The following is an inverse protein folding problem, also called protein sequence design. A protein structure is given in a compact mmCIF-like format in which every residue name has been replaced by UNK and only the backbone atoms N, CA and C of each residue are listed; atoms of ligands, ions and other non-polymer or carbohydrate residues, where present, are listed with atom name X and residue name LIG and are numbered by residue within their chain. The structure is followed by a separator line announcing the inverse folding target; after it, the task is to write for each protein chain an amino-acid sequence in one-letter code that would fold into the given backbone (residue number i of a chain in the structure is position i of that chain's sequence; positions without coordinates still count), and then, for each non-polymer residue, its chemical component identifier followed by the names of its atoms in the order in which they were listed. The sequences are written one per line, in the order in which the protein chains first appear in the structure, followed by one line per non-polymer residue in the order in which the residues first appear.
data_IF_583730613310
#
_entry.id   IF_583730613310
#
_cell.length_a   1.000
_cell.length_b   1.000
_cell.length_c   1.000
_cell.angle_alpha   90.00
_cell.angle_beta   90.00
_cell.angle_gamma   90.00
#
_symmetry.space_group_name_H-M   'P 1'
#
loop_
_entity.id
_entity.type
_entity.pdbx_description
1 polymer ?
#
# COMPACT_ATOMS: atom_id res chain seq x y z
N UNK A 1 -7.36 -18.62 -19.60
CA UNK A 1 -6.89 -17.99 -18.59
C UNK A 1 -6.08 -18.92 -17.95
N UNK A 2 -5.05 -18.58 -17.59
CA UNK A 2 -3.33 -19.12 -16.97
C UNK A 2 -3.65 -18.77 -15.62
N UNK A 3 -3.72 -19.77 -14.81
CA UNK A 3 -2.81 -19.81 -13.14
C UNK A 3 -1.70 -19.32 -13.70
N UNK A 4 -1.13 -18.84 -13.41
CA UNK A 4 0.22 -18.41 -13.31
C UNK A 4 0.87 -18.60 -11.25
N UNK A 5 2.41 -19.16 -11.28
CA UNK A 5 2.66 -19.12 -9.85
C UNK A 5 2.63 -17.98 -9.43
N UNK A 6 1.82 -18.03 -7.83
CA UNK A 6 2.04 -17.19 -6.95
C UNK A 6 3.29 -16.20 -6.52
N UNK A 7 3.12 -14.91 -7.15
CA UNK A 7 3.62 -13.70 -6.55
C UNK A 7 4.22 -12.97 -5.30
N UNK A 8 5.12 -12.79 -5.25
CA UNK A 8 5.35 -12.07 -3.66
C UNK A 8 5.17 -10.68 -3.18
N UNK A 9 4.53 -9.87 -2.51
CA UNK A 9 4.33 -8.61 -2.26
C UNK A 9 5.29 -7.95 -2.77
N UNK A 10 6.63 -8.64 -2.29
CA UNK A 10 7.84 -7.88 -2.87
C UNK A 10 8.01 -7.35 -4.36
N UNK A 11 8.34 -9.10 -5.06
CA UNK A 11 8.16 -8.77 -6.74
C UNK A 11 6.90 -7.75 -7.02
N UNK A 12 6.15 -7.74 -6.88
CA UNK A 12 5.36 -6.90 -7.79
C UNK A 12 5.40 -5.64 -7.07
N UNK A 13 5.61 -4.85 -5.67
CA UNK A 13 6.13 -3.85 -5.37
C UNK A 13 7.14 -3.20 -6.03
N UNK A 14 8.30 -3.81 -6.43
CA UNK A 14 9.27 -3.54 -7.21
C UNK A 14 9.05 -3.60 -8.54
N UNK A 15 7.77 -4.13 -8.86
CA UNK A 15 7.31 -4.30 -10.74
C UNK A 15 6.42 -2.77 -10.47
N UNK A 16 5.98 -2.65 -9.62
CA UNK A 16 5.23 -1.49 -9.60
C UNK A 16 6.51 -0.33 -9.76
N UNK A 17 7.39 -0.25 -8.90
CA UNK A 17 8.68 0.95 -8.78
C UNK A 17 9.16 0.87 -10.49
N UNK A 18 9.38 -0.59 -11.01
CA UNK A 18 9.72 -0.13 -12.17
C UNK A 18 8.93 -0.09 -13.39
N UNK A 19 8.20 0.43 -13.00
CA UNK A 19 6.50 0.98 -14.27
C UNK A 19 6.35 -0.32 -15.14
N UNK A 20 6.79 -1.16 -14.00
CA UNK A 20 6.21 -2.65 -15.32
C UNK A 20 4.54 -3.35 -15.11
N UNK A 21 4.17 -2.99 -13.82
CA UNK A 21 2.76 -2.52 -13.23
C UNK A 21 2.15 -1.62 -13.40
N UNK A 22 1.17 -1.30 -14.26
CA UNK A 22 0.19 -0.20 -14.30
C UNK A 22 -0.77 -0.48 -14.11
N UNK A 23 -2.06 0.74 -14.30
CA UNK A 23 -3.17 0.87 -14.52
C UNK A 23 -3.47 1.42 -15.75
N UNK A 24 -4.99 0.11 -16.18
CA UNK A 24 -5.13 0.84 -17.69
C UNK A 24 -6.22 1.99 -17.58
N UNK A 25 -6.70 2.47 -18.12
CA UNK A 25 -7.03 3.72 -18.64
C UNK A 25 -8.99 3.56 -17.86
N UNK A 26 -9.09 2.26 -17.69
CA UNK A 26 -10.34 1.72 -17.14
C UNK A 26 -10.38 1.87 -15.85
N UNK A 27 -10.21 2.45 -15.33
CA UNK A 27 -9.78 2.93 -13.68
C UNK A 27 -10.24 3.51 -12.66
N UNK A 28 -10.66 3.07 -11.70
CA UNK A 28 -11.86 3.68 -10.26
C UNK A 28 -10.16 4.50 -9.90
N UNK A 29 -10.97 5.98 -9.32
CA UNK A 29 -10.09 6.67 -8.26
C UNK A 29 -9.94 5.71 -7.00
N UNK A 30 -9.03 6.14 -5.81
CA UNK A 30 -8.50 5.24 -5.24
C UNK A 30 -9.49 6.02 -3.98
N UNK A 31 -10.71 4.76 -3.33
CA UNK A 31 -11.32 5.42 -2.47
C UNK A 31 -10.98 4.84 -1.18
N UNK A 32 -10.36 3.81 -0.98
CA UNK A 32 -9.93 3.09 0.30
C UNK A 32 -9.53 4.21 1.45
N UNK A 33 -10.17 3.42 2.29
CA UNK A 33 -10.21 4.77 3.58
C UNK A 33 -8.66 3.78 4.61
N UNK A 34 -7.60 4.39 5.43
CA UNK A 34 -6.81 4.22 5.94
C UNK A 34 -7.24 3.33 6.69
N UNK A 35 -8.60 2.97 7.70
CA UNK A 35 -9.08 1.68 7.94
C UNK A 35 -9.10 0.64 7.19
N UNK A 36 -9.47 0.72 5.76
CA UNK A 36 -9.32 -0.54 5.18
C UNK A 36 -7.98 -1.29 4.79
N UNK A 37 -7.38 0.40 4.72
CA UNK A 37 -5.45 -0.32 4.50
C UNK A 37 -5.23 -1.13 5.59
N UNK A 38 -5.31 -0.67 6.38
CA UNK A 38 -5.12 -1.23 8.09
C UNK A 38 -5.82 -2.90 8.17
N UNK A 39 -6.96 -3.05 7.71
CA UNK A 39 -7.69 -4.16 7.70
C UNK A 39 -7.28 -5.37 6.61
N UNK A 40 -6.62 -4.50 5.59
CA UNK A 40 -6.19 -5.29 4.63
C UNK A 40 -4.37 -6.11 4.96
N UNK A 41 -4.13 -5.21 5.29
CA UNK A 41 -2.73 -5.73 6.20
C UNK A 41 -2.43 -6.81 7.25
N UNK A 42 -3.44 -6.38 8.45
CA UNK A 42 -4.03 -7.49 9.04
C UNK A 42 -4.06 -9.09 8.72
N UNK A 43 -4.97 -8.66 7.92
CA UNK A 43 -5.68 -9.83 7.51
C UNK A 43 -4.46 -10.78 6.49
N UNK A 44 -3.48 -9.63 5.42
CA UNK A 44 -2.07 -10.14 5.83
C UNK A 44 -1.25 -11.33 6.45
N UNK A 45 -1.23 -10.45 7.62
CA UNK A 45 -0.38 -10.93 8.74
C UNK A 45 -1.12 -12.09 9.69
N UNK A 46 -2.45 -12.27 9.29
CA UNK A 46 -3.27 -13.17 9.49
C UNK A 46 -3.46 -14.54 8.64
N UNK A 47 -2.52 -14.32 8.06
CA UNK A 47 -2.23 -15.56 6.60
C UNK A 47 -3.74 -15.67 5.59
N UNK A 48 -4.73 -14.93 5.87
CA UNK A 48 -5.57 -14.95 5.12
C UNK A 48 -5.89 -14.65 3.51
N UNK A 49 -6.27 -15.13 2.44
CA UNK A 49 -6.60 -14.62 1.47
C UNK A 49 -7.17 -13.43 0.97
N UNK A 50 -6.40 -12.79 0.35
CA UNK A 50 -6.83 -11.27 -0.07
C UNK A 50 -7.34 -11.41 -1.08
N UNK A 51 -7.89 -12.62 -2.11
CA UNK A 51 -8.64 -12.43 -3.36
C UNK A 51 -7.32 -12.60 -4.28
N UNK A 52 -8.25 -13.22 -5.40
CA UNK A 52 -7.21 -12.93 -6.75
C UNK A 52 -7.10 -11.67 -6.94
N UNK A 53 -5.73 -11.31 -8.32
CA UNK A 53 -5.61 -10.18 -9.06
C UNK A 53 -5.97 -10.31 -10.40
N UNK A 54 -6.39 -9.77 -11.35
CA UNK A 54 -6.65 -10.25 -12.87
C UNK A 54 -5.49 -9.34 -13.31
N UNK A 55 -4.74 -9.95 -14.23
CA UNK A 55 -3.44 -9.00 -15.12
C UNK A 55 -3.98 -9.06 -16.66
N UNK A 56 -3.46 -7.79 -17.05
CA UNK A 56 -3.49 -7.74 -18.69
C UNK A 56 -2.14 -8.10 -19.32
N UNK A 57 -1.23 -9.09 -19.70
CA UNK A 57 -0.08 -8.90 -20.41
C UNK A 57 -0.44 -8.05 -21.66
N UNK A 58 0.19 -6.69 -21.88
CA UNK A 58 -0.21 -5.85 -23.11
C UNK A 58 1.74 -5.95 -23.53
N UNK A 59 1.85 -6.74 -25.10
CA UNK A 59 2.88 -6.49 -25.65
C UNK A 59 3.72 -5.14 -26.26
N UNK A 60 4.53 -4.85 -26.27
CA UNK A 60 5.43 -3.54 -25.92
C UNK A 60 5.26 -3.20 -27.45
N UNK A 61 4.72 -4.33 -28.71
CA UNK A 61 4.22 -3.33 -29.85
C UNK A 61 2.78 -2.60 -29.50
N UNK A 62 1.99 -3.33 -28.68
CA UNK A 62 0.47 -2.66 -28.97
C UNK A 62 0.25 -1.40 -27.64
N UNK A 63 1.33 -1.59 -26.61
CA UNK A 63 1.19 -0.84 -25.41
C UNK A 63 0.92 0.72 -26.31
N UNK A 64 1.14 1.23 -27.25
CA UNK A 64 1.12 2.63 -27.93
C UNK A 64 -0.29 3.19 -28.10
N UNK A 65 -1.52 2.32 -28.21
CA UNK A 65 -2.35 1.88 -28.34
C UNK A 65 -3.48 2.70 -27.34
N UNK A 66 -2.94 2.27 -26.29
CA UNK A 66 -3.80 1.85 -24.55
C UNK A 66 -2.64 3.26 -24.18
N UNK A 67 -3.62 3.80 -23.27
CA UNK A 67 -3.36 4.74 -21.97
C UNK A 67 -3.21 3.85 -20.54
N UNK A 68 -1.71 3.93 -20.38
CA UNK A 68 -1.62 3.52 -18.69
C UNK A 68 -1.43 4.91 -17.41
N UNK A 69 -1.34 4.41 -16.66
CA UNK A 69 -1.46 5.23 -15.58
C UNK A 69 -0.57 4.13 -14.03
N UNK A 70 0.41 5.50 -13.51
CA UNK A 70 0.97 4.82 -12.18
C UNK A 70 -0.03 5.03 -10.89
N UNK A 71 1.16 4.11 -9.91
CA UNK A 71 0.25 3.86 -8.87
C UNK A 71 0.15 4.88 -8.11
N UNK A 72 -0.57 5.20 -7.47
CA UNK A 72 -0.87 6.41 -6.34
C UNK A 72 0.32 6.04 -4.93
N UNK A 73 1.77 6.76 -4.93
CA UNK A 73 2.42 6.49 -3.96
C UNK A 73 1.68 7.30 -2.76
N UNK A 74 1.84 8.50 -2.77
CA UNK A 74 1.74 9.53 -1.63
C UNK A 74 0.38 9.80 -1.69
N UNK A 75 -0.90 9.70 -1.81
CA UNK A 75 -2.18 9.68 -1.54
C UNK A 75 -2.42 11.51 -0.59
N UNK A 76 -3.17 12.02 -1.64
CA UNK A 76 -2.97 13.25 -0.66
C UNK A 76 -4.67 13.66 -1.13
N UNK A 77 -5.78 14.00 -0.57
CA UNK A 77 -7.35 13.50 -0.09
C UNK A 77 -7.99 14.81 -1.39
N UNK A 78 -6.81 16.18 -1.52
CA UNK A 78 -7.22 17.68 -1.78
C UNK A 78 -6.25 17.37 -3.15
N UNK A 79 -5.19 16.79 -3.29
CA UNK A 79 -4.46 16.44 -4.46
C UNK A 79 -4.09 15.89 -5.40
N UNK A 80 -3.88 14.67 -4.52
CA UNK A 80 -3.12 14.04 -5.40
C UNK A 80 -4.39 12.56 -5.08
N UNK A 81 -5.44 13.32 -5.69
CA UNK A 81 -6.50 12.11 -5.81
C UNK A 81 -6.51 10.87 -7.10
N UNK A 82 -5.60 11.64 -8.37
CA UNK A 82 -5.29 10.72 -9.37
C UNK A 82 -4.53 10.38 -9.23
N UNK A 83 -4.61 9.26 -10.30
CA UNK A 83 -3.53 8.48 -10.56
C UNK A 83 -2.52 9.22 -11.75
N UNK A 84 -0.98 9.44 -11.56
CA UNK A 84 -0.52 9.84 -12.37
C UNK A 84 -0.39 9.11 -14.05
N UNK A 85 -0.11 9.97 -15.03
CA UNK A 85 -0.07 8.79 -16.56
C UNK A 85 1.47 8.19 -16.92
N UNK A 86 1.18 7.27 -16.83
CA UNK A 86 2.66 6.65 -17.07
C UNK A 86 2.79 7.02 -18.40
N UNK A 87 4.62 7.27 -18.09
CA UNK A 87 5.70 7.41 -19.18
C UNK A 87 6.04 6.04 -19.37
N UNK A 88 5.44 5.01 -20.40
CA UNK A 88 6.13 3.78 -21.04
C UNK A 88 6.83 4.00 -21.70
N UNK A 89 7.60 5.01 -22.26
CA UNK A 89 8.99 4.91 -23.43
C UNK A 89 10.20 4.55 -22.69
N UNK A 90 10.72 3.25 -23.47
CA UNK A 90 11.47 2.06 -22.60
C UNK A 90 11.15 1.06 -22.17
N UNK A 91 9.70 0.92 -21.56
CA UNK A 91 9.16 -0.45 -21.17
C UNK A 91 9.24 -1.25 -21.87
N UNK A 92 9.44 -2.42 -21.54
CA UNK A 92 8.88 -4.00 -22.11
C UNK A 92 7.91 -3.90 -22.39
N UNK A 93 7.07 -5.39 -21.89
CA UNK A 93 6.29 -5.90 -21.89
C UNK A 93 5.40 -5.29 -20.65
N UNK A 94 3.85 -4.42 -20.16
CA UNK A 94 3.38 -4.35 -19.62
C UNK A 94 2.02 -5.25 -19.21
N UNK A 95 2.69 -5.00 -17.38
CA UNK A 95 1.09 -5.64 -16.88
C UNK A 95 0.19 -4.93 -16.45
N UNK A 96 -1.27 -4.83 -16.82
CA UNK A 96 -2.10 -3.70 -16.80
C UNK A 96 -3.28 -4.65 -15.54
N UNK A 97 -3.18 -3.85 -14.28
CA UNK A 97 -4.06 -4.39 -13.28
C UNK A 97 -5.18 -4.56 -13.67
N UNK A 98 -6.30 -5.41 -13.88
CA UNK A 98 -7.75 -5.03 -14.33
C UNK A 98 -8.57 -5.59 -13.14
N UNK A 99 -8.62 -6.15 -12.49
CA UNK A 99 -9.01 -6.24 -11.39
C UNK A 99 -8.31 -6.30 -9.79
N UNK A 100 -8.75 -5.45 -8.66
CA UNK A 100 -7.74 -6.01 -7.48
C UNK A 100 -6.63 -4.83 -7.23
N UNK A 101 -7.09 -3.95 -8.13
CA UNK A 101 -6.44 -2.29 -8.20
C UNK A 101 -6.43 -1.36 -6.74
N UNK A 102 -7.63 -1.19 -6.20
CA UNK A 102 -7.66 -0.58 -4.97
C UNK A 102 -6.89 -1.63 -3.95
N UNK A 103 -6.75 -3.14 -4.03
CA UNK A 103 -5.96 -3.59 -2.94
C UNK A 103 -4.64 -3.39 -3.06
N UNK A 104 -3.82 -2.99 -4.75
CA UNK A 104 -2.42 -3.41 -4.81
C UNK A 104 -2.40 -1.62 -4.87
N UNK A 105 -3.44 -0.84 -4.75
CA UNK A 105 -2.89 0.58 -4.33
C UNK A 105 -2.78 0.65 -3.00
N UNK A 106 -3.59 0.01 -1.95
CA UNK A 106 -3.22 -0.16 -0.78
C UNK A 106 -1.92 -0.49 -0.27
N UNK A 107 -1.82 -1.74 -0.87
CA UNK A 107 -0.35 -2.22 -0.28
C UNK A 107 0.76 -1.47 -1.14
N UNK A 108 1.00 -0.72 -2.14
CA UNK A 108 1.72 0.21 -2.15
C UNK A 108 1.88 1.41 -1.63
N UNK A 109 0.79 1.78 -1.47
CA UNK A 109 0.25 2.89 0.05
C UNK A 109 1.30 2.69 1.22
N UNK A 110 0.47 1.68 1.93
CA UNK A 110 1.04 1.37 3.02
C UNK A 110 2.24 0.84 2.86
N UNK A 111 3.02 0.27 1.87
CA UNK A 111 4.69 -0.38 1.99
C UNK A 111 5.75 0.47 2.06
N UNK A 112 5.46 1.42 0.72
CA UNK A 112 6.34 2.75 -0.17
C UNK A 112 5.90 4.44 0.32
N UNK A 113 4.52 4.48 0.57
CA UNK A 113 3.79 5.33 0.61
C UNK A 113 3.67 6.34 1.68
N UNK A 114 2.49 7.21 1.58
CA UNK A 114 2.08 8.11 2.23
C UNK A 114 0.46 8.42 2.15
N UNK A 115 -0.23 8.68 3.09
CA UNK A 115 -1.78 8.39 2.77
C UNK A 115 -2.02 10.30 4.15
N UNK A 116 -2.69 11.12 3.02
CA UNK A 116 -3.05 12.28 3.48
C UNK A 116 -4.72 12.80 3.35
N UNK A 117 -5.26 12.57 4.44
CA UNK A 117 -6.54 13.20 4.58
C UNK A 117 -6.83 14.28 5.05
N UNK A 118 -7.78 14.85 5.81
CA UNK A 118 -8.80 16.16 6.01
C UNK A 118 -8.54 15.69 7.60
N UNK A 119 -8.09 16.21 8.76
CA UNK A 119 -8.22 16.10 9.73
C UNK A 119 -9.71 16.97 10.26
N UNK A 120 -10.72 16.52 11.26
CA UNK A 120 -12.31 16.91 11.87
C UNK A 120 -11.65 18.28 11.98
N UNK A 121 -12.66 19.60 11.76
CA UNK A 121 -12.55 20.64 12.63
C UNK A 121 -11.35 21.74 11.82
N UNK A 122 -10.32 21.06 10.92
CA UNK A 122 -10.42 22.28 9.77
C UNK A 122 -10.66 22.47 8.87
N UNK A 123 -10.42 23.67 8.52
CA UNK A 123 -10.80 24.24 6.82
C UNK A 123 -10.27 23.41 5.77
N UNK A 124 -11.05 23.12 4.43
CA UNK A 124 -10.72 22.17 3.66
C UNK A 124 -9.70 23.04 2.36
N UNK A 125 -9.21 24.39 2.53
CA UNK A 125 -8.74 25.34 2.44
C UNK A 125 -6.92 25.32 2.75
N UNK A 126 -7.43 24.63 4.33
CA UNK A 126 -6.09 24.67 4.93
C UNK A 126 -5.12 23.58 4.73
N UNK A 127 -3.80 24.19 4.14
CA UNK A 127 -2.90 22.95 3.97
C UNK A 127 -2.33 21.91 4.58
N UNK A 128 -2.15 22.64 6.05
CA UNK A 128 -2.00 21.90 7.37
C UNK A 128 -3.44 21.07 7.82
N UNK A 129 -4.60 20.92 6.84
CA UNK A 129 -5.68 20.01 7.54
C UNK A 129 -5.15 18.73 7.36
N UNK A 130 -4.49 18.57 6.47
CA UNK A 130 -3.68 17.57 5.47
C UNK A 130 -2.27 16.37 6.22
N UNK A 131 -2.04 15.89 7.41
CA UNK A 131 -1.15 15.77 7.64
C UNK A 131 -1.16 14.19 7.07
N UNK A 132 0.63 13.73 6.59
CA UNK A 132 0.84 13.04 5.67
C UNK A 132 1.18 11.81 7.17
N UNK A 133 0.54 10.62 6.86
CA UNK A 133 0.46 9.50 7.16
C UNK A 133 1.44 8.33 6.63
N UNK A 134 2.04 7.42 7.29
CA UNK A 134 2.34 6.14 6.97
C UNK A 134 2.04 5.37 8.07
N UNK A 135 1.92 3.84 7.35
CA UNK A 135 1.00 2.73 8.07
C UNK A 135 2.93 2.18 8.59
N UNK A 136 2.37 1.69 10.33
CA UNK A 136 3.35 1.46 11.00
C UNK A 136 2.55 -0.14 11.85
N UNK A 137 3.22 -1.22 11.80
CA UNK A 137 3.37 -2.21 12.75
C UNK A 137 3.31 -1.81 14.07
N UNK A 138 2.82 -2.04 15.31
CA UNK A 138 3.44 -1.71 16.75
C UNK A 138 3.60 -3.23 16.73
N UNK A 139 4.96 -3.45 16.91
CA UNK A 139 5.44 -5.08 17.41
C UNK A 139 4.97 -5.23 18.78
N UNK A 140 5.28 -3.96 19.70
CA UNK A 140 5.22 -4.35 21.05
C UNK A 140 3.80 -4.40 21.98
N UNK A 141 3.12 -4.50 21.77
CA UNK A 141 1.31 -4.72 22.69
C UNK A 141 0.06 -5.06 20.95
N UNK A 142 -0.78 -5.40 21.99
CA UNK A 142 -2.13 -5.95 21.18
C UNK A 142 -3.05 -4.75 20.40
N UNK A 143 -3.47 -4.65 19.51
CA UNK A 143 -4.39 -4.11 18.93
C UNK A 143 -4.94 -3.36 20.28
N UNK A 144 -5.42 -2.11 19.72
CA UNK A 144 -6.37 -0.83 21.01
C UNK A 144 -7.75 -1.16 20.28
N UNK A 145 -7.66 -1.70 18.64
CA UNK A 145 -9.11 -1.57 18.01
C UNK A 145 -8.95 -3.35 17.86
N UNK A 146 -10.83 -3.71 18.26
CA UNK A 146 -11.11 -4.72 18.21
C UNK A 146 -11.47 -5.35 17.23
N UNK A 147 -11.75 -4.71 16.20
CA UNK A 147 -11.34 -4.82 14.44
C UNK A 147 -10.11 -5.52 14.20
N UNK A 148 -9.38 -5.34 14.86
CA UNK A 148 -8.11 -5.61 13.75
C UNK A 148 -6.92 -6.60 15.27
N UNK A 149 -6.64 -7.57 14.92
CA UNK A 149 -5.59 -8.49 15.46
C UNK A 149 -3.82 -8.12 15.35
N UNK A 150 -3.62 -7.14 14.87
CA UNK A 150 -2.52 -6.29 14.85
C UNK A 150 -2.35 -5.10 15.16
N UNK A 151 -1.79 -4.37 15.99
CA UNK A 151 -1.94 -3.12 16.13
C UNK A 151 -0.97 -2.48 15.21
N UNK A 152 -2.03 -1.83 13.84
CA UNK A 152 -1.50 -1.29 13.01
C UNK A 152 -1.97 0.04 12.78
N UNK A 153 -1.02 0.89 12.93
CA UNK A 153 -0.80 2.38 13.60
C UNK A 153 -0.45 3.42 12.26
N UNK A 154 -1.32 4.46 12.24
CA UNK A 154 -0.68 5.97 11.34
C UNK A 154 0.05 6.72 12.53
N UNK A 155 0.70 7.40 11.30
CA UNK A 155 2.33 8.06 12.51
C UNK A 155 1.40 9.10 13.10
N UNK A 156 -0.19 9.66 13.06
CA UNK A 156 -0.73 10.62 13.80
C UNK A 156 -0.40 10.40 15.64
N UNK A 157 -1.06 8.96 15.91
CA UNK A 157 -1.06 8.18 16.68
C UNK A 157 0.34 8.17 17.51
N UNK A 158 1.43 8.17 17.20
CA UNK A 158 2.77 8.08 17.47
C UNK A 158 2.98 9.31 18.38
N UNK A 159 2.63 10.52 17.89
CA UNK A 159 2.68 11.94 18.09
C UNK A 159 2.37 12.10 19.86
N UNK A 160 0.75 11.62 20.08
CA UNK A 160 0.33 11.47 21.37
C UNK A 160 0.30 10.61 22.14
N UNK A 161 0.96 9.79 21.77
CA UNK A 161 1.02 8.75 23.36
C UNK A 161 2.47 8.24 23.44
N UNK A 162 3.82 7.97 22.47
CA UNK A 162 4.88 7.77 22.87
C UNK A 162 6.34 8.98 22.31
N UNK A 163 6.86 8.94 23.57
CA UNK A 163 7.72 9.25 23.19
C UNK A 163 9.03 8.58 23.13
N UNK A 164 10.17 9.05 21.72
CA UNK A 164 11.20 9.13 21.04
C UNK A 164 11.77 7.71 21.51
N UNK A 165 12.07 6.62 22.30
CA UNK A 165 12.39 5.07 22.32
C UNK A 165 11.91 4.32 21.55
N UNK A 166 10.54 4.40 20.70
CA UNK A 166 9.80 3.35 19.86
C UNK A 166 10.75 4.04 18.64
N UNK A 167 10.78 5.08 17.84
CA UNK A 167 11.08 5.50 16.46
C UNK A 167 12.38 4.80 15.98
N UNK A 168 13.29 4.40 17.10
CA UNK A 168 14.32 3.87 16.24
C UNK A 168 14.25 2.07 15.99
N UNK A 169 13.15 1.31 16.59
CA UNK A 169 12.73 0.28 16.34
C UNK A 169 11.83 0.01 15.05
N UNK A 170 10.95 1.07 15.17
CA UNK A 170 10.53 0.82 13.59
C UNK A 170 11.11 1.69 12.60
N UNK A 171 12.12 2.31 12.67
CA UNK A 171 13.01 2.76 11.53
C UNK A 171 13.28 1.19 10.81
N UNK A 172 14.08 0.70 11.83
CA UNK A 172 14.35 -0.36 11.33
C UNK A 172 13.60 -1.50 10.28
N UNK A 173 12.61 -1.80 10.64
CA UNK A 173 11.37 -2.12 10.24
C UNK A 173 11.17 -2.41 8.64
N UNK A 174 10.93 -0.82 8.69
CA UNK A 174 11.07 -0.04 7.26
C UNK A 174 12.28 -0.43 6.17
N UNK A 175 13.20 0.00 6.76
CA UNK A 175 14.87 -0.39 6.45
C UNK A 175 15.16 -1.84 5.65
N UNK A 176 14.27 -2.86 6.30
CA UNK A 176 14.97 -3.84 6.41
C UNK A 176 13.86 -4.68 5.35
N UNK A 177 12.55 -4.29 5.44
CA UNK A 177 11.76 -4.87 4.02
C UNK A 177 11.51 -6.68 4.07
N UNK A 178 11.64 -7.12 5.16
CA UNK A 178 11.15 -8.29 4.95
C UNK A 178 10.48 -9.06 5.67
N UNK A 179 9.30 -8.60 5.22
CA UNK A 179 7.70 -9.10 5.14
C UNK A 179 8.01 -10.72 5.21
N UNK A 180 8.55 -11.71 4.30
CA UNK A 180 8.94 -12.38 3.95
C UNK A 180 9.05 -13.85 5.12
N UNK A 181 9.81 -13.42 6.47
CA UNK A 181 10.29 -14.53 7.26
C UNK A 181 9.24 -14.38 8.39
N UNK A 182 8.11 -14.17 7.98
CA UNK A 182 7.17 -14.59 9.32
C UNK A 182 6.00 -15.40 9.04
N UNK A 183 6.39 -16.40 7.79
CA UNK A 183 5.68 -17.53 8.13
C UNK A 183 5.25 -18.67 9.20
N UNK A 184 6.08 -18.23 10.17
CA UNK A 184 6.04 -19.19 11.13
C UNK A 184 7.17 -18.32 12.84
N UNK A 185 6.24 -17.53 12.92
CA UNK A 185 6.20 -16.89 13.97
C UNK A 185 5.33 -16.83 14.99
N UNK A 186 5.27 -18.10 16.10
CA UNK A 186 4.41 -18.56 17.00
C UNK A 186 4.42 -17.45 17.98
N UNK A 187 3.68 -16.92 18.41
CA UNK A 187 3.69 -16.49 19.85
C UNK A 187 4.73 -16.33 20.87
N UNK A 188 5.08 -17.73 21.04
CA UNK A 188 6.19 -18.15 21.90
C UNK A 188 7.59 -17.74 21.55
N UNK A 189 7.90 -16.83 20.72
CA UNK A 189 9.41 -16.93 20.28
C UNK A 189 9.26 -14.97 20.80
N UNK A 190 8.61 -14.90 21.43
CA UNK A 190 8.41 -13.14 22.27
C UNK A 190 8.76 -13.24 23.07
N UNK A 191 9.13 -14.45 23.98
CA UNK A 191 8.99 -14.19 25.79
C UNK A 191 10.63 -13.62 26.21
#
# INVERSE_FOLDING_TARGET
MAYQTALTIESVIKDIDSKKYLLPSIQREFVWSTKQIEKLFDSLMMDYPINAFLFWKVPKEKAKEFSFYEFIRDYHQRTGRHNPKANISGVDDIMAILDGQQRMTSLYIGLKGSYAYKTSHKRWDNPQAYPSRKLYLNILGESEDTDLTYNLLHSDYFRSKFHQKIYQKYYYFHKTQHIYQYQHIHRQDFL
#
